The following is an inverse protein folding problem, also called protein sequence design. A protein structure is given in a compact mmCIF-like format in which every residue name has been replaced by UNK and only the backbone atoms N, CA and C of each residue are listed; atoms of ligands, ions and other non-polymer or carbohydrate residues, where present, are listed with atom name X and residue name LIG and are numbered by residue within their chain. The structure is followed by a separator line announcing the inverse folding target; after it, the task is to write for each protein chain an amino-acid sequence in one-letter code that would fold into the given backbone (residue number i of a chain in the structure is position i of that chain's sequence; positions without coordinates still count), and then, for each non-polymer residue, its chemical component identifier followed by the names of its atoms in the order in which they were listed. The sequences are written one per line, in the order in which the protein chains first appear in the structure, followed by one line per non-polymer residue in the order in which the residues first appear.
data_IF_720174240115
#
_entry.id   IF_720174240115
#
_cell.length_a   1.000
_cell.length_b   1.000
_cell.length_c   1.000
_cell.angle_alpha   90.00
_cell.angle_beta   90.00
_cell.angle_gamma   90.00
#
_symmetry.space_group_name_H-M   'P 1'
#
loop_
_entity.id
_entity.type
_entity.pdbx_description
1 polymer ?
#
# COMPACT_ATOMS: atom_id res chain seq x y z
N UNK A 1 12.18 -3.73 -16.76
CA UNK A 1 12.40 -5.11 -16.22
C UNK A 1 12.14 -4.44 -14.64
N UNK A 2 11.33 -5.33 -13.71
CA UNK A 2 11.02 -5.33 -12.63
C UNK A 2 12.40 -6.16 -11.60
N UNK A 3 12.60 -4.89 -10.68
CA UNK A 3 14.02 -5.12 -9.93
C UNK A 3 14.21 -6.98 -9.29
N UNK A 4 12.97 -7.46 -8.92
CA UNK A 4 13.00 -8.91 -8.99
C UNK A 4 13.63 -9.64 -9.10
N UNK A 5 13.17 -9.81 -11.09
CA UNK A 5 13.57 -10.41 -11.93
C UNK A 5 15.08 -10.55 -12.18
N UNK A 6 15.96 -9.19 -11.80
CA UNK A 6 16.78 -8.97 -11.78
C UNK A 6 17.82 -9.86 -10.78
N UNK A 7 17.60 -9.50 -9.75
CA UNK A 7 17.88 -10.04 -8.60
C UNK A 7 17.87 -11.85 -8.57
N UNK A 8 16.85 -12.07 -8.69
CA UNK A 8 16.67 -13.86 -9.01
C UNK A 8 17.51 -14.06 -9.83
N UNK A 9 17.51 -13.49 -11.14
CA UNK A 9 18.32 -14.32 -12.29
C UNK A 9 20.22 -14.18 -12.15
N UNK A 10 20.51 -12.87 -11.06
CA UNK A 10 21.75 -12.98 -10.54
C UNK A 10 22.32 -14.23 -9.81
N UNK A 11 21.16 -14.56 -8.61
CA UNK A 11 20.99 -15.20 -7.57
C UNK A 11 21.09 -16.79 -8.14
N UNK A 12 20.01 -17.14 -8.80
CA UNK A 12 19.69 -18.27 -9.28
C UNK A 12 20.66 -19.33 -10.85
N UNK A 13 20.76 -18.01 -11.43
CA UNK A 13 21.77 -18.74 -12.94
C UNK A 13 22.66 -18.14 -12.99
N UNK A 14 23.49 -16.33 -12.29
CA UNK A 14 24.73 -16.06 -12.56
C UNK A 14 25.47 -16.58 -11.30
N UNK A 15 24.90 -17.24 -10.27
CA UNK A 15 25.35 -17.55 -9.13
C UNK A 15 26.57 -16.57 -8.34
N UNK A 16 25.65 -15.06 -8.42
CA UNK A 16 26.49 -14.07 -7.79
C UNK A 16 25.97 -14.17 -6.22
N UNK A 17 27.08 -13.65 -5.44
CA UNK A 17 26.68 -13.28 -3.94
C UNK A 17 25.79 -12.68 -3.81
N UNK A 18 25.33 -12.70 -2.57
CA UNK A 18 24.33 -11.54 -1.85
C UNK A 18 24.84 -10.40 -1.54
N UNK A 19 26.14 -10.62 -1.34
CA UNK A 19 27.06 -9.11 -1.08
C UNK A 19 27.00 -8.47 -2.57
N UNK A 20 27.38 -9.15 -3.52
CA UNK A 20 27.39 -8.31 -4.86
C UNK A 20 26.53 -7.97 -5.29
N UNK A 21 25.39 -8.69 -4.70
CA UNK A 21 23.96 -7.91 -5.56
C UNK A 21 23.61 -6.81 -4.87
N UNK A 22 23.94 -6.86 -3.54
CA UNK A 22 23.99 -5.78 -2.56
C UNK A 22 24.79 -4.63 -2.82
N UNK A 23 25.81 -4.81 -3.33
CA UNK A 23 26.84 -3.64 -3.97
C UNK A 23 26.23 -2.91 -4.93
N UNK A 24 25.42 -3.74 -6.14
CA UNK A 24 25.14 -3.46 -7.04
C UNK A 24 23.76 -2.53 -7.18
N UNK A 25 22.62 -3.08 -6.46
CA UNK A 25 21.50 -2.86 -5.77
C UNK A 25 20.95 -1.37 -5.21
N UNK A 26 22.52 -1.51 -4.04
CA UNK A 26 22.47 -0.47 -3.26
C UNK A 26 21.03 -0.54 -1.89
N UNK A 27 20.49 -2.15 -2.42
CA UNK A 27 19.45 -2.44 -1.75
C UNK A 27 20.20 -3.15 0.09
N UNK A 28 19.65 -3.64 0.84
CA UNK A 28 20.24 -4.15 2.18
C UNK A 28 20.24 -5.79 2.09
N UNK A 29 21.26 -6.09 2.46
CA UNK A 29 21.13 -7.92 2.37
C UNK A 29 19.98 -8.53 2.72
N UNK A 30 19.21 -8.09 3.80
CA UNK A 30 18.41 -8.57 4.15
C UNK A 30 16.64 -8.13 3.60
N UNK A 31 17.25 -7.51 2.46
CA UNK A 31 16.02 -6.99 1.21
C UNK A 31 16.04 -8.09 0.21
N UNK A 32 17.31 -8.28 -0.07
CA UNK A 32 17.36 -8.99 -0.84
C UNK A 32 17.34 -10.94 -0.46
N UNK A 33 17.87 -10.91 0.49
CA UNK A 33 17.16 -12.43 1.30
C UNK A 33 15.35 -12.41 1.44
N UNK A 34 14.96 -11.39 1.62
CA UNK A 34 13.46 -11.90 1.84
C UNK A 34 13.50 -11.48 0.17
N UNK A 35 13.61 -10.98 -0.60
CA UNK A 35 12.94 -11.20 -2.00
C UNK A 35 13.27 -12.24 -2.95
N UNK A 36 14.50 -13.44 -2.39
CA UNK A 36 14.91 -14.28 -2.79
C UNK A 36 14.09 -15.43 -1.99
N UNK A 37 13.22 -15.29 -1.12
CA UNK A 37 12.59 -16.11 -0.64
C UNK A 37 11.13 -16.69 -1.14
N UNK A 38 10.40 -15.06 -1.16
CA UNK A 38 9.28 -15.04 -1.10
C UNK A 38 9.11 -15.11 -3.09
N UNK A 39 8.59 -15.96 -3.74
CA UNK A 39 7.95 -16.22 -4.73
C UNK A 39 7.20 -15.10 -5.64
N UNK A 40 6.71 -14.23 -4.69
CA UNK A 40 6.06 -13.33 -5.22
C UNK A 40 6.91 -11.90 -5.66
N UNK A 41 6.18 -11.87 -6.79
CA UNK A 41 6.76 -10.88 -7.72
C UNK A 41 6.42 -9.40 -7.43
N UNK A 42 5.58 -9.01 -6.60
CA UNK A 42 5.21 -7.63 -5.94
C UNK A 42 5.78 -7.70 -4.30
N UNK A 43 6.01 -6.62 -4.00
CA UNK A 43 6.65 -6.34 -2.71
C UNK A 43 4.45 -5.45 -2.31
N UNK A 44 3.73 -6.41 -1.97
CA UNK A 44 2.94 -5.89 -1.43
C UNK A 44 3.05 -5.48 -0.07
N UNK A 45 2.67 -4.20 -0.22
CA UNK A 45 2.50 -3.16 1.19
C UNK A 45 1.18 -3.48 1.78
N UNK A 46 1.35 -4.58 3.36
CA UNK A 46 0.34 -4.43 4.40
C UNK A 46 0.20 -3.54 4.83
N UNK A 47 -0.76 -2.24 4.66
CA UNK A 47 -1.48 -1.53 5.64
C UNK A 47 -2.05 -2.25 6.26
N UNK A 48 -1.45 -2.16 7.45
CA UNK A 48 -2.50 -2.81 8.98
C UNK A 48 -3.93 -1.98 8.92
N UNK A 49 -4.83 -2.59 8.86
CA UNK A 49 -6.11 -2.30 9.09
C UNK A 49 -6.01 -1.22 10.26
N UNK A 50 -5.83 0.06 10.51
CA UNK A 50 -6.19 1.16 11.74
C UNK A 50 -7.13 1.53 11.69
N UNK A 51 -7.40 1.79 12.83
CA UNK A 51 -8.91 2.96 12.78
C UNK A 51 -8.86 3.98 12.22
N UNK A 52 -9.37 4.51 11.70
CA UNK A 52 -9.63 5.75 11.49
C UNK A 52 -10.18 6.99 12.92
N UNK A 53 -9.41 8.22 13.37
CA UNK A 53 -9.83 9.02 13.87
C UNK A 53 -11.48 9.57 13.45
N UNK A 54 -12.10 9.01 12.46
CA UNK A 54 -13.42 9.45 11.84
C UNK A 54 -14.14 8.13 12.43
N UNK A 55 -13.94 7.00 12.22
CA UNK A 55 -14.54 5.80 12.61
C UNK A 55 -15.42 5.92 13.70
N UNK A 56 -14.60 6.37 14.92
CA UNK A 56 -16.31 6.95 16.13
C UNK A 56 -17.05 7.22 15.72
N UNK A 57 -17.01 8.24 14.41
CA UNK A 57 -18.03 9.17 13.86
C UNK A 57 -19.02 8.66 12.64
N UNK A 58 -18.36 7.52 12.35
CA UNK A 58 -19.22 7.04 11.15
C UNK A 58 -20.58 6.91 10.87
N UNK A 59 -21.45 6.07 11.84
CA UNK A 59 -22.70 6.61 12.28
C UNK A 59 -23.47 7.80 12.37
N UNK A 60 -22.77 8.69 12.63
CA UNK A 60 -23.30 9.96 12.99
C UNK A 60 -23.04 10.60 11.54
N UNK A 61 -22.01 10.59 10.77
CA UNK A 61 -21.38 11.23 9.91
C UNK A 61 -22.20 10.80 8.72
N UNK A 62 -22.46 9.45 8.74
CA UNK A 62 -23.49 8.72 7.70
C UNK A 62 -25.00 9.38 7.65
N UNK A 63 -25.69 9.40 9.38
CA UNK A 63 -27.05 10.31 9.13
C UNK A 63 -26.98 11.28 8.97
N UNK A 64 -26.44 12.23 8.92
CA UNK A 64 -26.64 13.47 8.97
C UNK A 64 -25.89 13.53 7.20
N UNK A 65 -25.40 13.03 6.28
CA UNK A 65 -25.49 13.07 5.04
C UNK A 65 -26.30 12.21 4.28
N UNK A 66 -27.47 11.13 4.63
CA UNK A 66 -28.59 10.63 4.88
C UNK A 66 -29.57 11.74 4.80
N UNK A 67 -29.67 12.11 5.75
CA UNK A 67 -30.66 13.04 6.44
C UNK A 67 -30.71 14.63 4.93
N UNK A 68 -29.50 14.75 4.86
CA UNK A 68 -28.68 16.20 3.69
C UNK A 68 -29.46 15.68 2.33
N UNK A 69 -29.15 14.05 2.22
CA UNK A 69 -29.47 13.97 0.58
C UNK A 69 -30.85 13.68 0.94
N UNK A 70 -31.65 13.59 1.60
CA UNK A 70 -33.20 13.19 1.72
C UNK A 70 -34.00 15.33 1.50
N UNK A 71 -33.04 15.91 1.74
CA UNK A 71 -33.52 17.70 1.57
C UNK A 71 -33.67 18.06 0.06
N UNK A 72 -35.40 18.78 0.08
CA UNK A 72 -35.10 19.05 -1.52
C UNK A 72 -34.35 19.91 -2.36
N UNK A 73 -33.99 20.18 -3.49
CA UNK A 73 -33.18 20.75 -4.06
C UNK A 73 -32.91 22.07 -3.70
N UNK A 74 -33.42 22.83 -3.21
CA UNK A 74 -33.31 24.20 -2.95
C UNK A 74 -32.94 24.28 -1.24
N UNK A 75 -33.13 23.38 -0.64
CA UNK A 75 -32.27 22.96 1.07
C UNK A 75 -31.50 22.61 1.38
N UNK A 76 -30.72 21.47 0.34
CA UNK A 76 -30.09 20.85 0.12
C UNK A 76 -28.82 21.91 0.68
N UNK A 77 -27.71 21.69 1.13
CA UNK A 77 -26.36 22.01 1.56
C UNK A 77 -25.35 21.41 1.20
N UNK A 78 -24.25 22.23 0.18
CA UNK A 78 -22.84 21.82 -0.33
C UNK A 78 -22.09 21.18 0.65
N UNK A 79 -21.41 20.92 0.36
CA UNK A 79 -19.99 20.00 1.29
C UNK A 79 -19.13 21.45 1.75
N UNK A 80 -19.37 22.77 1.20
CA UNK A 80 -18.80 23.85 1.52
C UNK A 80 -19.36 24.31 2.93
N UNK A 81 -21.26 23.91 2.75
CA UNK A 81 -21.67 24.84 4.02
C UNK A 81 -22.32 23.26 4.88
N UNK A 82 -21.61 22.32 5.06
CA UNK A 82 -21.75 21.52 6.10
C UNK A 82 -20.71 21.09 6.88
#
# INVERSE_FOLDING_TARGET
MALLSVIRRWRLRDDLSIREIARRTGLSRNTIRKYLRSDEIEPRFKVPERPSKLDAYAERLSAWLRAEANKSRKQKRTIKQL
#
